data_IF_959724953102
#
_entry.id   IF_959724953102
#
_cell.length_a   1.000
_cell.length_b   1.000
_cell.length_c   1.000
_cell.angle_alpha   90.00
_cell.angle_beta   90.00
_cell.angle_gamma   90.00
#
_symmetry.space_group_name_H-M   'P 1'
#
loop_
_entity.id
_entity.type
_entity.pdbx_description
1 polymer ?
#
# COMPACT_ATOMS: atom_id res chain seq x y z
N UNK A 1 16.75 -34.95 12.04
CA UNK A 1 17.42 -34.40 12.60
C UNK A 1 17.78 -32.99 11.37
N UNK A 2 17.79 -33.52 9.94
CA UNK A 2 17.96 -32.24 8.75
C UNK A 2 16.87 -30.97 8.90
N UNK A 3 15.89 -31.17 9.20
CA UNK A 3 14.65 -29.81 9.62
C UNK A 3 15.83 -28.96 11.03
N UNK A 4 16.05 -29.25 11.73
CA UNK A 4 16.70 -28.48 12.85
C UNK A 4 17.07 -27.67 12.90
N UNK A 5 18.70 -28.48 11.88
CA UNK A 5 20.33 -27.84 11.67
C UNK A 5 19.53 -26.82 10.58
N UNK A 6 18.44 -26.43 9.98
CA UNK A 6 18.03 -25.87 8.65
C UNK A 6 17.29 -24.46 9.32
N UNK A 7 16.63 -24.76 10.36
CA UNK A 7 15.77 -23.92 11.09
C UNK A 7 16.78 -22.93 12.18
N UNK A 8 17.64 -23.82 13.12
CA UNK A 8 18.91 -22.91 13.55
C UNK A 8 19.60 -21.73 12.47
N UNK A 9 20.38 -22.65 11.96
CA UNK A 9 21.00 -21.58 10.45
C UNK A 9 19.81 -20.61 10.06
N UNK A 10 19.11 -20.43 9.54
CA UNK A 10 17.98 -19.82 9.62
C UNK A 10 17.86 -18.44 10.66
N UNK A 11 17.28 -19.05 11.76
CA UNK A 11 17.19 -18.52 12.22
C UNK A 11 18.87 -17.35 12.77
N UNK A 12 19.82 -17.90 12.52
CA UNK A 12 21.10 -17.34 13.09
C UNK A 12 21.45 -16.16 11.94
N UNK A 13 20.82 -16.96 10.73
CA UNK A 13 21.15 -15.41 9.32
C UNK A 13 19.86 -14.68 9.94
N UNK A 14 18.61 -14.49 10.29
CA UNK A 14 17.78 -13.48 10.70
C UNK A 14 17.95 -12.54 11.56
N UNK A 15 19.23 -13.53 12.74
CA UNK A 15 19.83 -12.76 13.65
C UNK A 15 20.75 -11.77 13.46
N UNK A 16 21.37 -12.12 12.41
CA UNK A 16 22.55 -11.65 11.85
C UNK A 16 21.91 -9.97 10.97
N UNK A 17 20.96 -10.37 10.26
CA UNK A 17 20.91 -9.52 9.09
C UNK A 17 19.88 -8.35 10.17
N UNK A 18 19.27 -9.04 11.23
CA UNK A 18 18.55 -8.08 12.03
C UNK A 18 19.37 -7.20 13.00
N UNK A 19 20.80 -7.24 13.27
CA UNK A 19 21.44 -6.76 14.21
C UNK A 19 22.18 -5.80 13.06
N UNK A 20 22.12 -6.02 11.94
CA UNK A 20 23.05 -4.99 10.51
C UNK A 20 21.70 -4.24 10.57
N UNK A 21 20.26 -4.52 10.58
CA UNK A 21 19.42 -3.04 9.99
C UNK A 21 19.52 -2.57 11.59
N UNK A 22 19.40 -3.00 12.77
CA UNK A 22 19.68 -2.48 13.83
C UNK A 22 20.85 -1.06 13.90
N UNK A 23 22.06 -1.78 13.63
CA UNK A 23 23.10 -0.64 13.16
C UNK A 23 22.68 0.34 12.27
N UNK A 24 22.41 0.29 11.13
CA UNK A 24 21.88 0.80 10.21
C UNK A 24 20.76 1.92 10.36
N UNK A 25 19.88 1.56 11.29
CA UNK A 25 18.72 2.26 11.49
C UNK A 25 19.76 3.42 13.04
N UNK A 26 20.14 2.88 13.46
CA UNK A 26 20.82 4.09 14.63
C UNK A 26 21.63 4.65 13.80
N UNK A 27 22.67 4.20 13.17
CA UNK A 27 23.68 5.27 12.26
C UNK A 27 22.71 6.40 11.49
N UNK A 28 21.61 6.18 10.83
CA UNK A 28 20.67 7.26 10.28
C UNK A 28 19.87 8.05 11.12
N UNK A 29 19.59 7.68 11.95
CA UNK A 29 18.75 8.63 12.81
C UNK A 29 20.08 8.94 14.12
N UNK A 30 20.89 8.62 14.01
CA UNK A 30 21.92 9.41 14.24
C UNK A 30 22.74 10.48 13.05
N UNK A 31 22.65 10.38 12.14
CA UNK A 31 23.21 11.66 10.96
C UNK A 31 21.94 12.14 10.68
N UNK A 32 20.89 11.84 11.32
CA UNK A 32 19.64 12.80 11.05
C UNK A 32 20.06 14.31 11.10
N UNK A 33 20.54 14.40 12.27
CA UNK A 33 20.83 15.91 13.09
C UNK A 33 21.87 16.95 11.67
N UNK A 34 22.34 16.23 10.71
CA UNK A 34 23.32 16.71 9.79
C UNK A 34 22.19 17.10 8.70
N UNK A 35 21.34 16.48 8.36
CA UNK A 35 20.55 16.47 7.16
C UNK A 35 19.38 17.63 6.90
N UNK A 36 19.91 18.61 6.36
CA UNK A 36 19.32 19.70 6.21
C UNK A 36 17.63 20.12 6.19
N UNK A 37 16.93 18.73 6.07
CA UNK A 37 15.67 18.61 6.25
C UNK A 37 15.37 18.07 7.13
N UNK A 38 15.76 18.06 8.30
CA UNK A 38 15.17 17.23 9.95
C UNK A 38 16.22 18.49 11.01
N UNK A 39 16.79 18.95 10.51
CA UNK A 39 18.15 20.37 11.59
C UNK A 39 17.45 21.40 11.19
N UNK A 40 16.36 21.77 11.01
CA UNK A 40 15.41 22.66 11.65
C UNK A 40 14.49 22.50 12.29
N UNK A 41 14.16 21.21 13.14
CA UNK A 41 13.71 21.05 14.04
C UNK A 41 14.41 20.88 15.41
N UNK A 42 14.01 21.31 16.21
CA UNK A 42 13.88 21.14 17.95
C UNK A 42 13.98 19.89 18.27
N UNK A 43 13.97 18.89 17.42
CA UNK A 43 14.19 17.56 17.92
C UNK A 43 14.20 16.99 16.29
N UNK A 44 15.34 17.00 15.84
CA UNK A 44 15.66 16.12 14.57
C UNK A 44 15.46 15.22 14.68
N UNK A 45 15.99 13.60 15.31
CA UNK A 45 16.07 12.40 15.54
C UNK A 45 14.42 12.00 15.48
N UNK A 46 13.98 12.61 16.94
CA UNK A 46 12.63 12.23 16.84
C UNK A 46 11.79 12.41 15.40
N UNK A 47 12.01 13.35 14.74
CA UNK A 47 11.11 13.84 13.26
C UNK A 47 11.60 12.67 12.72
N UNK A 48 12.87 12.50 12.29
CA UNK A 48 13.72 11.28 10.88
C UNK A 48 12.35 9.81 11.73
N UNK A 49 12.51 9.43 13.30
CA UNK A 49 12.07 8.47 13.49
C UNK A 49 10.57 7.84 13.19
N UNK A 50 10.14 8.93 12.95
CA UNK A 50 8.15 9.44 12.39
C UNK A 50 8.15 9.53 10.89
N UNK A 51 9.61 9.45 10.40
CA UNK A 51 9.37 9.53 8.82
C UNK A 51 9.11 8.33 8.30
N UNK A 52 8.07 7.98 7.42
CA UNK A 52 7.69 6.67 6.84
C UNK A 52 8.77 5.16 6.44
N UNK A 53 9.79 5.96 6.25
CA UNK A 53 10.78 5.35 5.70
C UNK A 53 11.83 4.38 7.22
N UNK A 54 11.95 5.38 7.84
CA UNK A 54 12.38 5.18 9.31
C UNK A 54 11.37 4.15 9.91
N UNK A 55 10.10 4.45 10.05
CA UNK A 55 8.80 3.62 10.78
C UNK A 55 9.12 2.20 9.90
N UNK A 56 9.24 2.00 8.21
CA UNK A 56 9.44 1.04 7.84
C UNK A 56 11.13 0.07 8.20
N UNK A 57 12.06 0.69 7.92
CA UNK A 57 13.12 0.39 9.54
C UNK A 57 13.00 -0.61 10.67
N UNK A 58 11.98 0.59 10.86
CA UNK A 58 12.06 -0.43 12.90
C UNK A 58 10.66 -1.04 12.49
N UNK A 59 9.83 -1.43 11.88
CA UNK A 59 8.96 -2.13 11.45
C UNK A 59 10.09 -3.53 10.92
N UNK A 60 10.90 -3.35 9.92
CA UNK A 60 11.63 -4.47 9.80
C UNK A 60 12.79 -4.89 10.70
N UNK A 61 12.94 -4.61 11.62
CA UNK A 61 13.94 -4.49 12.82
C UNK A 61 13.18 -5.69 14.11
N UNK A 62 11.81 -5.12 14.11
CA UNK A 62 11.15 -5.56 15.54
C UNK A 62 11.12 -7.12 15.36
N UNK A 63 10.76 -8.11 14.01
CA UNK A 63 10.88 -9.20 14.10
C UNK A 63 11.92 -9.95 15.08
N UNK A 64 13.31 -9.48 14.98
CA UNK A 64 14.24 -10.41 14.96
C UNK A 64 14.58 -9.71 17.16
N UNK A 65 13.88 -8.45 17.53
CA UNK A 65 13.88 -8.24 18.61
C UNK A 65 12.83 -8.78 19.61
N UNK A 66 11.77 -9.17 19.27
CA UNK A 66 10.74 -9.89 19.75
C UNK A 66 11.06 -11.59 19.83
N UNK A 67 11.90 -11.61 18.83
CA UNK A 67 12.29 -12.99 18.80
C UNK A 67 13.07 -14.05 20.16
N UNK A 68 13.52 -12.94 21.03
CA UNK A 68 14.37 -13.23 22.25
C UNK A 68 12.97 -13.04 23.52
N UNK A 69 12.38 -12.60 23.28
CA UNK A 69 10.88 -11.92 24.49
C UNK A 69 9.80 -13.09 24.85
N UNK A 70 10.12 -14.14 24.43
CA UNK A 70 9.51 -15.06 24.80
C UNK A 70 7.52 -14.75 24.58
N UNK A 71 7.29 -14.15 23.29
CA UNK A 71 6.52 -13.21 23.23
C UNK A 71 5.27 -14.92 22.39
N UNK A 72 3.70 -14.45 22.43
CA UNK A 72 2.86 -15.53 22.53
C UNK A 72 3.24 -15.90 20.89
N UNK A 73 2.67 -17.22 20.73
CA UNK A 73 2.62 -17.74 19.62
C UNK A 73 2.54 -17.00 18.37
N UNK A 74 0.95 -16.10 18.63
CA UNK A 74 0.26 -15.16 17.48
C UNK A 74 1.24 -14.07 17.45
N UNK A 75 1.59 -13.62 18.57
CA UNK A 75 2.36 -12.15 18.26
C UNK A 75 3.56 -12.62 17.04
N UNK A 76 4.32 -13.84 17.81
CA UNK A 76 5.58 -14.09 16.38
C UNK A 76 4.85 -14.82 15.22
N UNK A 77 3.90 -15.33 14.65
CA UNK A 77 3.42 -15.68 13.66
C UNK A 77 3.30 -13.73 12.86
N UNK A 78 2.56 -13.28 13.24
CA UNK A 78 2.19 -11.62 13.25
C UNK A 78 3.80 -11.13 12.94
N UNK A 79 4.91 -10.92 13.47
CA UNK A 79 6.39 -10.64 13.54
C UNK A 79 7.12 -11.54 12.49
N UNK A 80 6.71 -12.95 12.13
CA UNK A 80 6.98 -13.42 10.61
C UNK A 80 6.46 -13.53 9.84
N UNK A 81 5.32 -12.69 9.72
CA UNK A 81 4.92 -12.01 8.16
C UNK A 81 5.48 -10.06 7.96
N UNK A 82 5.59 -9.73 9.02
CA UNK A 82 6.56 -8.45 9.13
C UNK A 82 7.87 -8.54 8.51
N UNK A 83 8.27 -9.72 8.83
CA UNK A 83 9.49 -9.78 8.14
C UNK A 83 9.66 -9.21 6.13
N UNK A 84 8.79 -9.68 5.91
CA UNK A 84 8.40 -8.96 4.44
C UNK A 84 8.68 -7.79 3.81
N UNK A 85 8.45 -6.54 4.63
CA UNK A 85 8.53 -5.58 4.72
C UNK A 85 10.23 -5.08 5.05
N UNK A 86 10.72 -5.45 4.90
CA UNK A 86 12.73 -5.89 4.20
C UNK A 86 12.54 -5.58 2.94
N UNK A 87 11.63 -6.14 2.38
CA UNK A 87 11.89 -6.02 0.82
C UNK A 87 11.36 -4.65 0.69
N UNK A 88 10.56 -3.82 1.18
CA UNK A 88 10.43 -2.61 1.23
C UNK A 88 11.29 -1.45 0.88
N UNK A 89 12.35 -2.43 1.56
CA UNK A 89 13.58 -1.26 1.82
C UNK A 89 14.13 -1.47 0.30
N UNK A 90 14.08 -1.96 -0.65
CA UNK A 90 14.40 -2.24 -2.13
C UNK A 90 14.05 -1.52 -2.73
N UNK A 91 12.88 -0.63 -2.51
CA UNK A 91 12.21 0.69 -3.28
C UNK A 91 12.61 1.71 -2.74
N UNK A 92 13.84 2.10 -1.95
CA UNK A 92 14.52 3.39 -1.63
C UNK A 92 15.27 3.74 -2.41
N UNK A 93 16.37 2.89 -2.73
CA UNK A 93 17.10 3.20 -3.72
C UNK A 93 16.71 3.40 -4.90
N UNK A 94 15.66 3.45 -6.00
CA UNK A 94 15.16 2.82 -6.83
C UNK A 94 14.59 4.27 -7.59
N UNK A 95 15.31 4.49 -8.44
CA UNK A 95 14.89 5.91 -9.39
C UNK A 95 13.18 5.90 -9.83
N UNK A 96 12.91 4.44 -10.20
CA UNK A 96 11.75 4.05 -10.67
C UNK A 96 10.42 4.64 -9.51
N UNK A 97 11.36 3.74 -7.93
CA UNK A 97 9.72 4.20 -6.57
C UNK A 97 10.11 6.07 -6.42
N UNK A 98 11.02 6.60 -6.64
CA UNK A 98 10.99 7.75 -6.46
C UNK A 98 9.84 8.71 -7.34
N UNK A 99 10.15 8.27 -8.80
CA UNK A 99 9.18 8.96 -9.71
C UNK A 99 7.63 7.99 -9.51
N UNK A 100 7.34 6.93 -9.52
CA UNK A 100 6.16 6.74 -9.05
C UNK A 100 5.64 7.51 -7.61
N UNK A 101 6.43 8.00 -6.70
CA UNK A 101 5.91 8.83 -5.51
C UNK A 101 5.55 9.96 -5.90
N UNK A 102 6.45 10.43 -6.73
CA UNK A 102 6.12 11.93 -6.90
C UNK A 102 4.84 11.98 -7.85
N UNK A 103 4.86 11.21 -8.84
CA UNK A 103 3.91 10.96 -9.74
C UNK A 103 2.20 10.64 -8.89
N UNK A 104 2.47 10.04 -7.82
CA UNK A 104 1.41 9.99 -6.62
C UNK A 104 1.15 11.30 -5.98
N UNK A 105 2.12 12.03 -5.73
CA UNK A 105 2.23 13.46 -4.57
C UNK A 105 1.47 14.39 -5.62
N UNK A 106 1.33 14.31 -6.47
CA UNK A 106 1.54 15.38 -7.61
C UNK A 106 0.09 15.27 -8.31
N UNK A 107 -0.68 14.55 -8.19
CA UNK A 107 -2.32 13.67 -8.60
C UNK A 107 -3.15 13.46 -7.62
N UNK A 108 -2.21 13.98 -6.63
CA UNK A 108 -3.04 13.24 -4.81
C UNK A 108 -4.25 14.23 -5.22
N UNK A 109 -4.61 14.78 -5.41
CA UNK A 109 -6.10 15.58 -5.13
C UNK A 109 -7.31 14.52 -6.03
N UNK A 110 -6.89 14.88 -7.52
CA UNK A 110 -7.17 13.65 -8.52
C UNK A 110 -7.48 12.19 -7.78
N UNK A 111 -6.54 11.79 -7.27
CA UNK A 111 -6.70 10.13 -6.50
C UNK A 111 -8.12 10.41 -5.31
N UNK A 112 -7.78 11.16 -4.58
CA UNK A 112 -8.40 11.69 -3.23
C UNK A 112 -10.12 11.55 -4.22
N UNK A 113 -10.21 12.66 -5.15
CA UNK A 113 -11.80 12.35 -6.14
C UNK A 113 -12.16 11.53 -6.45
N UNK A 114 -11.52 10.68 -7.02
CA UNK A 114 -11.82 9.14 -7.62
C UNK A 114 -12.39 8.24 -6.71
N UNK A 115 -11.41 8.37 -5.54
CA UNK A 115 -11.63 7.38 -4.34
C UNK A 115 -12.83 7.76 -3.59
N UNK A 116 -13.16 9.09 -3.42
CA UNK A 116 -14.59 9.32 -2.92
C UNK A 116 -15.59 9.10 -3.67
N UNK A 117 -15.66 9.24 -5.13
CA UNK A 117 -16.30 8.93 -5.95
C UNK A 117 -16.64 7.53 -5.62
N UNK A 118 -15.43 6.23 -6.07
CA UNK A 118 -15.52 5.07 -5.41
C UNK A 118 -16.54 4.66 -4.51
N UNK A 119 -16.18 5.31 -3.55
CA UNK A 119 -16.74 4.97 -1.89
C UNK A 119 -18.37 5.52 -2.16
N UNK A 120 -18.32 6.34 -2.42
CA UNK A 120 -20.33 6.69 -2.50
C UNK A 120 -20.95 5.73 -3.74
N UNK A 121 -20.31 5.19 -4.75
CA UNK A 121 -21.04 4.00 -5.77
C UNK A 121 -20.79 3.28 -4.79
N UNK A 122 -20.09 2.92 -3.94
CA UNK A 122 -20.03 1.60 -3.03
C UNK A 122 -21.24 0.98 -2.34
N UNK A 123 -21.39 2.51 -1.42
CA UNK A 123 -22.30 3.19 -0.73
C UNK A 123 -24.30 3.06 -1.42
N UNK A 124 -24.13 4.03 -2.51
CA UNK A 124 -24.61 3.53 -2.88
C UNK A 124 -25.38 2.62 -3.93
N UNK A 125 -24.48 1.57 -4.27
CA UNK A 125 -24.86 0.40 -4.57
C UNK A 125 -25.53 -0.52 -3.77
N UNK A 126 -24.46 -0.52 -2.86
CA UNK A 126 -25.11 -1.31 -1.24
C UNK A 126 -26.33 -1.21 -1.09
N UNK A 127 -26.99 0.35 -1.16
CA UNK A 127 -27.80 0.38 -0.18
C UNK A 127 -29.08 0.30 -1.25
N UNK A 128 -29.14 0.36 -2.60
CA UNK A 128 -29.93 -0.29 -3.99
C UNK A 128 -29.79 -1.72 -3.51
N UNK A 129 -28.82 -2.49 -3.73
CA UNK A 129 -28.79 -4.11 -3.56
C UNK A 129 -29.64 -4.64 -1.77
N UNK A 130 -29.39 -3.78 -1.07
CA UNK A 130 -30.11 -4.07 0.28
C UNK A 130 -31.71 -3.74 -0.23
N UNK A 131 -32.16 -2.54 -0.54
CA UNK A 131 -33.78 -2.43 -0.56
C UNK A 131 -34.19 -3.18 -1.64
N UNK A 132 -33.64 -3.92 -2.74
CA UNK A 132 -34.20 -4.59 -4.05
C UNK A 132 -34.04 -6.27 -3.38
N UNK A 133 -32.86 -6.87 -2.90
CA UNK A 133 -32.89 -7.69 -2.44
C UNK A 133 -32.63 -8.45 -1.07
N UNK A 134 -32.75 -7.19 0.10
CA UNK A 134 -32.87 -7.12 1.34
C UNK A 134 -33.62 -8.58 1.69
N UNK A 135 -35.33 -7.95 1.31
CA UNK A 135 -36.57 -9.14 1.98
C UNK A 135 -36.29 -10.28 1.40
N UNK A 136 -35.87 -10.95 0.45
CA UNK A 136 -35.42 -12.29 -0.10
C UNK A 136 -34.26 -12.77 -0.19
N UNK A 137 -33.47 -12.33 0.29
CA UNK A 137 -31.94 -12.70 0.57
C UNK A 137 -31.29 -12.24 2.22
N UNK A 138 -31.74 -12.03 2.65
CA UNK A 138 -31.55 -11.39 4.15
C UNK A 138 -30.11 -11.88 4.51
N UNK A 139 -29.66 -13.31 4.36
CA UNK A 139 -28.49 -13.65 4.88
C UNK A 139 -26.64 -13.00 4.32
N UNK A 140 -27.57 -12.67 2.70
CA UNK A 140 -26.74 -11.88 2.11
C UNK A 140 -26.50 -10.59 1.66
N UNK A 141 -27.93 -9.98 1.81
CA UNK A 141 -28.13 -8.21 1.57
C UNK A 141 -29.09 -7.75 2.62
N UNK A 142 -29.48 -8.58 3.72
CA UNK A 142 -29.55 -8.34 4.82
C UNK A 142 -29.84 -6.73 5.63
N UNK A 143 -28.45 -6.26 4.89
CA UNK A 143 -27.71 -4.74 5.67
C UNK A 143 -27.42 -4.22 4.49
N UNK A 144 -27.10 -2.89 4.59
CA UNK A 144 -26.53 -2.04 3.63
C UNK A 144 -24.88 -2.67 3.45
N UNK A 145 -24.42 -2.49 5.03
CA UNK A 145 -22.86 -3.28 4.92
C UNK A 145 -22.53 -4.82 4.12
N UNK A 146 -23.62 -5.91 4.37
CA UNK A 146 -23.64 -7.10 3.65
C UNK A 146 -23.78 -6.96 2.64
N UNK A 147 -24.48 -6.02 1.35
CA UNK A 147 -24.76 -5.40 0.42
C UNK A 147 -23.76 -4.63 -0.09
N UNK A 148 -23.00 -4.28 0.91
CA UNK A 148 -21.74 -3.32 0.33
C UNK A 148 -20.42 -3.98 0.35
N UNK A 149 -20.44 -5.27 0.28
CA UNK A 149 -19.82 -6.44 0.12
C UNK A 149 -19.57 -6.28 -1.27
N UNK A 150 -20.76 -7.16 -1.69
CA UNK A 150 -21.15 -7.58 -3.15
C UNK A 150 -21.07 -6.40 -3.79
N UNK A 151 -20.92 -5.09 -3.56
CA UNK A 151 -20.83 -3.98 -4.75
C UNK A 151 -19.10 -3.59 -4.61
N UNK A 152 -18.38 -4.07 -3.48
CA UNK A 152 -17.00 -4.03 -3.44
C UNK A 152 -16.79 -5.11 -4.40
N UNK A 153 -16.49 -6.16 -4.60
CA UNK A 153 -16.57 -7.57 -4.99
C UNK A 153 -16.40 -7.13 -6.63
N UNK A 154 -18.00 -6.89 -6.96
CA UNK A 154 -18.60 -6.49 -8.36
C UNK A 154 -17.67 -5.37 -9.13
N UNK A 155 -17.32 -4.39 -8.28
CA UNK A 155 -16.64 -3.20 -8.52
C UNK A 155 -15.40 -3.30 -8.96
N UNK A 156 -15.07 -4.11 -7.95
CA UNK A 156 -13.51 -4.07 -8.64
C UNK A 156 -12.97 -5.79 -9.16
N UNK A 157 -13.96 -6.33 -10.25
CA UNK A 157 -14.08 -7.41 -11.16
C UNK A 157 -13.62 -8.32 -10.31
N UNK A 158 -13.42 -8.12 -9.06
CA UNK A 158 -13.00 -10.04 -8.46
C UNK A 158 -14.39 -11.29 -8.60
N UNK A 159 -15.00 -11.03 -8.04
CA UNK A 159 -16.60 -11.53 -8.59
C UNK A 159 -16.43 -13.39 -7.54
N UNK A 160 -16.31 -13.19 -6.50
CA UNK A 160 -16.41 -14.15 -5.66
C UNK A 160 -17.28 -15.40 -6.19
N UNK A 161 -18.44 -14.75 -5.90
CA UNK A 161 -19.74 -15.08 -6.89
C UNK A 161 -20.67 -15.91 -5.14
N UNK A 162 -20.21 -15.63 -4.06
CA UNK A 162 -20.70 -15.89 -2.76
C UNK A 162 -22.10 -14.98 -3.35
N UNK A 163 -22.07 -14.28 -3.70
CA UNK A 163 -23.30 -13.20 -2.98
C UNK A 163 -23.27 -12.60 -4.90
N UNK A 164 -24.89 -12.75 -5.46
CA UNK A 164 -25.63 -12.19 -6.13
C UNK A 164 -26.74 -12.11 -6.11
N UNK A 165 -27.20 -10.83 -7.14
CA UNK A 165 -28.76 -10.45 -6.89
C UNK A 165 -30.01 -11.71 -7.61
N UNK A 166 -30.86 -12.30 -7.22
CA UNK A 166 -31.77 -13.07 -7.82
C UNK A 166 -33.17 -12.28 -8.38
N UNK A 167 -33.50 -11.08 -7.53
CA UNK A 167 -34.44 -10.67 -8.22
C UNK A 167 -34.27 -10.00 -9.79
N UNK A 168 -35.51 -9.87 -10.07
CA UNK A 168 -35.51 -8.94 -11.40
C UNK A 168 -35.07 -7.58 -11.52
N UNK A 169 -35.39 -6.94 -10.60
CA UNK A 169 -35.28 -5.56 -10.26
C UNK A 169 -33.08 -5.45 -9.77
N UNK A 170 -33.04 -6.49 -8.99
CA UNK A 170 -31.63 -6.41 -8.68
C UNK A 170 -30.87 -6.96 -9.28
N UNK A 171 -30.96 -7.75 -10.46
CA UNK A 171 -30.55 -8.30 -11.77
C UNK A 171 -30.34 -6.76 -12.39
N UNK A 172 -31.40 -5.82 -12.53
CA UNK A 172 -31.38 -4.60 -13.46
C UNK A 172 -30.25 -4.12 -12.85
N UNK A 173 -30.26 -3.48 -11.78
CA UNK A 173 -29.59 -2.97 -10.60
C UNK A 173 -28.24 -2.77 -10.99
N UNK A 174 -28.00 -4.64 -10.60
CA UNK A 174 -26.64 -4.83 -10.40
C UNK A 174 -25.55 -4.57 -12.12
N UNK A 175 -26.52 -4.60 -13.23
CA UNK A 175 -26.24 -4.82 -14.34
C UNK A 175 -25.32 -3.04 -14.83
N UNK A 176 -26.36 -1.98 -14.31
CA UNK A 176 -25.88 -0.79 -13.98
C UNK A 176 -24.45 -0.40 -13.50
N UNK A 177 -24.28 -1.13 -12.23
CA UNK A 177 -23.68 -0.45 -11.50
C UNK A 177 -22.26 -1.41 -11.71
N UNK A 178 -22.52 -2.79 -12.69
CA UNK A 178 -21.19 -3.33 -13.06
C UNK A 178 -20.67 -2.49 -14.52
N UNK A 179 -21.79 -1.95 -15.49
CA UNK A 179 -21.62 -0.73 -16.26
C UNK A 179 -20.55 0.28 -15.65
N UNK A 180 -21.15 1.03 -14.86
CA UNK A 180 -20.59 1.88 -13.92
C UNK A 180 -19.02 1.29 -13.56
N UNK A 181 -19.20 0.24 -12.61
CA UNK A 181 -17.74 0.24 -11.93
C UNK A 181 -16.64 -0.05 -12.80
N UNK A 182 -16.83 -0.78 -13.47
CA UNK A 182 -15.33 -1.01 -15.24
C UNK A 182 -15.43 0.66 -15.15
N UNK A 183 -16.24 2.00 -15.57
CA UNK A 183 -15.55 2.84 -16.02
C UNK A 183 -14.99 3.72 -14.97
N UNK A 184 -15.30 3.49 -13.83
CA UNK A 184 -15.27 3.98 -12.28
C UNK A 184 -13.13 3.18 -12.23
N UNK A 185 -13.26 2.23 -12.10
CA UNK A 185 -11.95 1.77 -12.05
C UNK A 185 -10.71 1.99 -13.32
N UNK A 186 -11.33 1.64 -14.42
CA UNK A 186 -10.37 3.13 -15.48
C UNK A 186 -9.78 3.85 -15.03
N UNK A 187 -10.48 5.03 -14.27
CA UNK A 187 -9.76 6.05 -14.12
C UNK A 187 -8.97 6.25 -13.11
N UNK A 188 -8.90 5.63 -12.07
CA UNK A 188 -7.30 5.89 -11.20
C UNK A 188 -6.53 4.97 -12.25
N UNK A 189 -6.29 3.85 -12.92
CA UNK A 189 -5.40 3.18 -13.67
C UNK A 189 -5.24 3.99 -14.58
N UNK A 190 -5.70 4.78 -15.51
CA UNK A 190 -5.63 6.14 -16.49
C UNK A 190 -4.62 7.09 -15.70
N UNK A 191 -5.11 7.32 -14.71
CA UNK A 191 -4.42 8.53 -13.77
C UNK A 191 -3.43 8.27 -13.73
N UNK A 192 -2.90 7.22 -13.37
CA UNK A 192 -1.71 6.39 -12.60
C UNK A 192 -0.36 6.48 -14.27
N UNK A 193 -1.21 5.87 -15.23
CA UNK A 193 -0.80 5.09 -16.58
C UNK A 193 -0.11 6.90 -16.77
N UNK A 194 -1.06 8.35 -16.80
CA UNK A 194 -0.50 9.49 -17.36
C UNK A 194 0.00 10.09 -16.74
N UNK A 195 0.44 10.11 -15.30
CA UNK A 195 0.91 10.67 -14.28
C UNK A 195 2.62 9.84 -14.31
N UNK A 196 2.64 8.57 -14.37
CA UNK A 196 3.87 7.78 -14.38
C UNK A 196 4.55 8.39 -15.84
N UNK A 197 4.42 8.52 -16.94
CA UNK A 197 4.37 8.69 -18.21
C UNK A 197 5.07 10.40 -17.94
N UNK A 198 4.23 10.92 -17.72
CA UNK A 198 4.42 12.30 -16.99
C UNK A 198 6.06 12.42 -16.47
N UNK A 199 5.90 11.73 -15.57
CA UNK A 199 6.84 12.27 -14.28
C UNK A 199 8.60 11.20 -15.40
N UNK A 200 8.20 10.37 -15.95
CA UNK A 200 9.51 9.80 -16.85
C UNK A 200 10.03 10.83 -18.29
N UNK A 201 9.19 11.24 -18.80
CA UNK A 201 9.69 12.18 -19.95
C UNK A 201 10.18 13.46 -19.43
N UNK A 202 9.81 14.20 -17.80
CA UNK A 202 10.49 15.10 -17.00
C UNK A 202 11.86 14.57 -16.85
N UNK A 203 11.54 13.83 -15.83
CA UNK A 203 13.58 13.12 -15.74
C UNK A 203 14.34 13.14 -17.48
N UNK A 204 13.89 12.37 -18.36
CA UNK A 204 14.54 12.65 -19.38
C UNK A 204 15.38 13.66 -20.36
N UNK A 205 14.81 14.68 -20.02
CA UNK A 205 14.60 16.26 -20.32
C UNK A 205 15.64 16.81 -19.47
N UNK A 206 15.62 16.12 -17.79
CA UNK A 206 16.40 17.24 -16.60
C UNK A 206 18.04 16.30 -16.83
N UNK A 207 17.62 14.76 -17.87
CA UNK A 207 18.95 14.23 -17.57
C UNK A 207 19.37 14.54 -18.94
N UNK A 208 18.44 15.04 -19.70
CA UNK A 208 19.03 15.45 -21.72
C UNK A 208 20.02 16.69 -21.14
N UNK A 209 18.84 17.63 -20.65
CA UNK A 209 20.30 18.85 -20.02
C UNK A 209 21.20 19.08 -19.41
N UNK A 210 21.15 18.55 -18.32
CA UNK A 210 22.34 17.88 -17.41
C UNK A 210 23.52 17.63 -18.30
N UNK A 211 23.18 16.90 -18.92
CA UNK A 211 24.50 16.66 -20.45
C UNK A 211 24.47 16.81 -21.25
N UNK A 212 23.85 18.08 -21.89
CA UNK A 212 23.98 19.08 -22.35
C UNK A 212 24.78 20.58 -21.94
N UNK A 213 24.88 20.73 -20.70
CA UNK A 213 25.63 21.37 -20.15
C UNK A 213 26.68 20.87 -19.97
N UNK A 214 27.53 19.67 -19.43
CA UNK A 214 28.13 19.27 -19.46
C UNK A 214 29.55 18.63 -20.54
N UNK A 215 28.34 18.83 -21.33
CA UNK A 215 29.58 19.09 -22.91
C UNK A 215 30.04 20.18 -23.19
N UNK A 216 29.22 21.23 -22.77
CA UNK A 216 29.52 22.83 -22.84
C UNK A 216 30.72 23.41 -21.81
N UNK A 217 30.99 23.03 -21.22
CA UNK A 217 32.07 22.78 -19.90
C UNK A 217 33.12 22.31 -20.36
#
# INVERSE_FOLDING_TARGET
MISQGRELLLNNIEFGLGIIFLVEYVARAWVAVENPRFAKYRYPRLRYMVTPMAIIDLLAILPALFAFGGASSLVLRFFRVMRMLRLAKLGRTSKAFKLLREAFIQKRQEFALILGMLLVTILVAGSLLYWAEGGDQPDKFGSIPRAMWWAIVTLTTVGYGDSFPITPLGKFLAGVIAIMGVMLIALPTGLFAASFTEAMEKEREEDAAEEAEKAKS
#
